data_IF_571829718285
#
_entry.id   IF_571829718285
#
_cell.length_a   1.000
_cell.length_b   1.000
_cell.length_c   1.000
_cell.angle_alpha   90.00
_cell.angle_beta   90.00
_cell.angle_gamma   90.00
#
_symmetry.space_group_name_H-M   'P 1'
#
loop_
_entity.id
_entity.type
_entity.pdbx_description
1 polymer ?
#
# COMPACT_ATOMS: atom_id res chain seq x y z
N UNK A 1 -21.53 -10.26 -13.61
CA UNK A 1 -21.54 -11.21 -13.10
C UNK A 1 -21.91 -11.47 -11.97
N UNK A 2 -23.41 -12.17 -11.49
CA UNK A 2 -23.44 -12.45 -9.89
C UNK A 2 -22.78 -13.22 -8.99
N UNK A 3 -21.91 -13.50 -9.76
CA UNK A 3 -20.74 -14.36 -9.16
C UNK A 3 -20.02 -13.73 -8.27
N UNK A 4 -19.60 -13.09 -8.85
CA UNK A 4 -18.70 -11.63 -8.35
C UNK A 4 -19.36 -11.25 -6.61
N UNK A 5 -20.33 -10.88 -6.70
CA UNK A 5 -21.25 -10.00 -6.09
C UNK A 5 -21.58 -10.96 -4.48
N UNK A 6 -22.00 -11.86 -5.21
CA UNK A 6 -21.62 -13.28 -3.77
C UNK A 6 -20.91 -13.36 -3.55
N UNK A 7 -19.92 -13.57 -3.98
CA UNK A 7 -18.13 -13.91 -3.28
C UNK A 7 -17.75 -12.59 -2.66
N UNK A 8 -18.19 -11.75 -2.78
CA UNK A 8 -17.81 -10.18 -2.51
C UNK A 8 -18.69 -10.21 -0.89
N UNK A 9 -19.93 -9.84 -0.75
CA UNK A 9 -20.98 -10.38 0.10
C UNK A 9 -20.44 -11.16 0.92
N UNK A 10 -20.04 -12.83 0.51
CA UNK A 10 -19.43 -13.45 1.35
C UNK A 10 -18.03 -13.09 2.44
N UNK A 11 -17.17 -12.29 1.51
CA UNK A 11 -15.94 -11.84 1.99
C UNK A 11 -15.92 -10.84 2.51
N UNK A 12 -17.34 -10.12 2.49
CA UNK A 12 -17.45 -9.00 3.60
C UNK A 12 -18.33 -9.43 5.08
N UNK A 13 -19.41 -10.49 4.77
CA UNK A 13 -19.42 -11.78 5.99
C UNK A 13 -18.01 -11.84 6.89
N UNK A 14 -17.26 -12.84 5.81
CA UNK A 14 -15.51 -12.95 6.86
C UNK A 14 -15.23 -11.86 7.09
N UNK A 15 -14.85 -10.74 6.52
CA UNK A 15 -14.07 -9.72 7.54
C UNK A 15 -14.21 -9.63 8.26
N UNK A 16 -15.93 -9.79 8.76
CA UNK A 16 -16.86 -8.93 10.42
C UNK A 16 -16.41 -10.06 11.48
N UNK A 17 -15.88 -11.52 10.76
CA UNK A 17 -16.15 -12.42 11.74
C UNK A 17 -14.61 -12.14 12.95
N UNK A 18 -15.60 -12.56 14.45
CA UNK A 18 -14.92 -12.32 15.13
C UNK A 18 -13.43 -12.84 15.06
N UNK A 19 -13.19 -14.14 14.68
CA UNK A 19 -11.83 -14.52 15.05
C UNK A 19 -11.03 -13.56 13.46
N UNK A 20 -9.43 -13.28 14.11
CA UNK A 20 -8.95 -12.56 13.32
C UNK A 20 -7.73 -13.22 12.55
N UNK A 21 -7.70 -14.28 12.26
CA UNK A 21 -7.30 -15.20 11.35
C UNK A 21 -8.12 -15.33 10.28
N UNK A 22 -9.39 -15.16 10.52
CA UNK A 22 -10.60 -15.14 9.23
C UNK A 22 -10.76 -14.40 8.60
N UNK A 23 -10.52 -13.14 9.16
CA UNK A 23 -11.35 -11.67 9.11
C UNK A 23 -10.03 -10.84 8.11
N UNK A 24 -8.53 -11.36 8.75
CA UNK A 24 -7.35 -10.93 8.38
C UNK A 24 -7.21 -11.94 6.45
N UNK A 25 -7.48 -12.86 6.75
CA UNK A 25 -7.54 -13.43 5.42
C UNK A 25 -8.51 -13.28 4.27
N UNK A 26 -9.21 -12.84 5.02
CA UNK A 26 -10.51 -11.91 4.19
C UNK A 26 -10.09 -10.80 3.44
N UNK A 27 -9.48 -10.03 4.93
CA UNK A 27 -8.60 -8.28 4.16
C UNK A 27 -7.61 -8.61 2.79
N UNK A 28 -6.92 -9.84 3.43
CA UNK A 28 -5.65 -9.68 1.99
C UNK A 28 -6.18 -10.39 1.14
N UNK A 29 -7.83 -11.23 0.32
CA UNK A 29 -8.71 -11.70 -0.51
C UNK A 29 -9.07 -10.67 -1.25
N UNK A 30 -9.38 -9.46 -0.31
CA UNK A 30 -9.70 -7.99 -0.82
C UNK A 30 -8.63 -7.16 -1.92
N UNK A 31 -7.67 -7.05 -0.69
CA UNK A 31 -6.16 -6.85 -1.53
C UNK A 31 -5.75 -7.02 -2.74
N UNK A 32 -6.19 -8.54 -2.92
CA UNK A 32 -5.52 -9.37 -3.99
C UNK A 32 -6.81 -8.87 -5.25
N UNK A 33 -8.04 -9.36 -4.69
CA UNK A 33 -8.95 -8.60 -5.64
C UNK A 33 -9.01 -6.79 -6.25
N UNK A 34 -8.38 -6.14 -5.71
CA UNK A 34 -8.39 -4.96 -5.73
C UNK A 34 -7.35 -4.38 -6.52
N UNK A 35 -6.05 -5.19 -6.48
CA UNK A 35 -5.30 -5.33 -7.53
C UNK A 35 -5.30 -6.17 -8.59
N UNK A 36 -5.83 -6.91 -8.54
CA UNK A 36 -6.50 -7.46 -10.15
C UNK A 36 -7.48 -6.65 -10.92
N UNK A 37 -8.70 -5.75 -10.16
CA UNK A 37 -9.48 -4.26 -10.59
C UNK A 37 -8.35 -3.23 -11.51
N UNK A 38 -7.39 -3.43 -10.94
CA UNK A 38 -6.33 -2.08 -10.98
C UNK A 38 -5.86 -2.40 -12.71
N UNK A 39 -5.33 -4.02 -11.89
CA UNK A 39 -4.36 -4.27 -13.35
C UNK A 39 -5.26 -4.56 -14.83
N UNK A 40 -6.28 -5.07 -14.51
CA UNK A 40 -7.34 -5.17 -15.74
C UNK A 40 -7.71 -3.39 -15.98
N UNK A 41 -7.84 -2.61 -15.19
CA UNK A 41 -8.33 -1.39 -15.58
C UNK A 41 -9.84 -1.27 -15.30
N UNK A 42 -10.37 -2.13 -14.47
CA UNK A 42 -11.30 -2.25 -13.95
C UNK A 42 -11.87 -1.64 -12.56
N UNK A 43 -13.21 -0.63 -12.95
CA UNK A 43 -13.68 -0.15 -11.69
C UNK A 43 -13.57 -1.18 -10.37
N UNK A 44 -12.95 -1.01 -9.36
CA UNK A 44 -13.38 -1.57 -7.79
C UNK A 44 -14.53 -1.44 -7.44
N UNK A 45 -15.38 -0.55 -7.82
CA UNK A 45 -16.99 -0.40 -6.87
C UNK A 45 -17.19 -1.36 -6.83
N UNK A 46 -17.53 -2.23 -7.50
CA UNK A 46 -18.36 -3.41 -7.12
C UNK A 46 -17.89 -4.23 -5.40
N UNK A 47 -16.62 -3.87 -4.87
CA UNK A 47 -15.99 -4.39 -3.94
C UNK A 47 -15.91 -3.59 -2.51
N UNK A 48 -17.14 -2.35 -3.00
CA UNK A 48 -16.78 -1.21 -1.81
C UNK A 48 -18.54 -1.57 -1.35
N UNK A 49 -19.48 -2.10 -2.36
CA UNK A 49 -21.00 -2.29 -1.81
C UNK A 49 -20.90 -2.82 -0.54
N UNK A 50 -20.69 -3.69 -0.09
CA UNK A 50 -21.29 -4.42 1.10
C UNK A 50 -20.54 -3.91 2.41
N UNK A 51 -19.96 -2.40 2.13
CA UNK A 51 -19.70 -2.07 3.33
C UNK A 51 -18.47 -2.19 3.76
N UNK A 52 -17.63 -2.57 2.51
CA UNK A 52 -15.66 -3.09 2.97
C UNK A 52 -14.98 -1.41 3.42
N UNK A 53 -15.54 -0.12 2.88
CA UNK A 53 -14.68 0.84 3.19
C UNK A 53 -14.99 1.31 4.49
N UNK A 54 -16.33 0.93 4.91
CA UNK A 54 -16.47 1.44 6.54
C UNK A 54 -16.05 0.02 7.42
N UNK A 55 -15.78 -0.46 7.26
CA UNK A 55 -15.08 -1.87 8.16
C UNK A 55 -13.33 -1.36 8.45
N UNK A 56 -13.05 -1.27 7.13
CA UNK A 56 -11.15 -0.94 6.78
C UNK A 56 -11.48 0.77 7.85
N UNK A 57 -12.35 1.63 7.56
CA UNK A 57 -11.98 2.48 8.41
C UNK A 57 -12.22 2.11 10.11
N UNK A 58 -13.26 1.58 10.15
CA UNK A 58 -13.79 1.12 11.63
C UNK A 58 -12.24 0.19 12.11
N UNK A 59 -11.38 -0.68 11.28
CA UNK A 59 -10.66 -1.42 11.94
C UNK A 59 -9.06 -0.48 12.03
N UNK A 60 -9.12 0.60 11.61
CA UNK A 60 -8.01 1.76 10.87
C UNK A 60 -8.25 2.26 12.69
N UNK A 61 -9.64 2.80 12.98
CA UNK A 61 -9.86 3.88 13.87
C UNK A 61 -9.39 2.28 15.14
N UNK A 62 -9.84 1.20 15.60
CA UNK A 62 -9.44 0.55 16.86
C UNK A 62 -7.87 0.51 16.29
N UNK A 63 -6.95 0.56 15.53
CA UNK A 63 -5.51 0.00 15.39
C UNK A 63 -5.34 1.03 16.46
N UNK A 64 -5.44 2.13 16.17
CA UNK A 64 -4.98 4.01 16.97
C UNK A 64 -5.20 3.68 18.51
N UNK A 65 -6.31 3.14 19.22
CA UNK A 65 -7.08 2.97 20.77
C UNK A 65 -5.85 2.69 20.76
N UNK A 66 -5.34 1.62 20.87
CA UNK A 66 -4.34 0.50 21.66
C UNK A 66 -3.15 1.48 22.45
N UNK A 67 -2.52 2.37 22.15
CA UNK A 67 -1.93 3.02 22.64
C UNK A 67 -2.27 4.97 23.57
N UNK A 68 -2.95 4.44 24.59
CA UNK A 68 -3.50 5.50 26.15
C UNK A 68 -3.68 4.61 27.10
N UNK A 69 -2.56 4.17 27.60
CA UNK A 69 -2.45 4.14 29.33
C UNK A 69 -2.95 5.45 29.26
N UNK A 70 -3.74 5.76 30.68
CA UNK A 70 -3.59 7.61 31.16
C UNK A 70 -2.70 7.63 32.37
N UNK A 71 -2.32 8.65 31.30
CA UNK A 71 -1.12 9.12 32.34
C UNK A 71 -1.81 10.05 33.60
N UNK A 72 -2.33 9.62 34.44
CA UNK A 72 -2.58 10.24 36.06
C UNK A 72 -1.36 10.23 36.60
N UNK A 73 -1.33 11.31 37.55
CA UNK A 73 -0.15 11.70 38.55
C UNK A 73 0.33 10.59 39.81
N UNK A 74 1.42 10.88 39.51
CA UNK A 74 1.95 10.60 41.01
C UNK A 74 3.35 9.14 40.93
N UNK A 75 4.48 9.86 41.68
CA UNK A 75 4.93 9.15 43.12
C UNK A 75 6.25 7.77 42.42
N UNK A 76 7.13 8.20 42.75
CA UNK A 76 8.88 7.08 41.97
C UNK A 76 8.67 6.02 43.31
N UNK A 77 8.96 4.44 42.55
CA UNK A 77 8.80 3.52 43.09
C UNK A 77 8.93 2.48 41.75
N UNK A 78 10.50 1.76 42.12
CA UNK A 78 11.15 0.77 42.07
C UNK A 78 10.56 -0.82 41.30
N UNK A 79 11.54 -0.84 40.31
CA UNK A 79 11.66 -2.44 39.66
C UNK A 79 10.81 -3.49 39.70
N UNK A 80 10.12 -3.37 38.77
CA UNK A 80 11.18 -5.14 37.50
C UNK A 80 9.97 -5.63 36.45
N UNK A 81 11.20 -5.91 35.58
CA UNK A 81 11.31 -7.39 34.75
C UNK A 81 10.02 -6.87 33.39
N UNK A 82 10.46 -6.84 32.23
CA UNK A 82 10.64 -6.73 30.95
C UNK A 82 9.98 -8.27 30.43
N UNK A 83 9.45 -7.68 29.46
CA UNK A 83 8.84 -8.71 28.05
C UNK A 83 8.58 -7.58 26.85
N UNK A 84 9.08 -7.88 26.11
CA UNK A 84 9.01 -6.73 24.87
C UNK A 84 7.20 -6.73 24.27
N UNK A 85 6.26 -6.27 24.18
CA UNK A 85 5.65 -5.95 23.54
C UNK A 85 5.50 -5.90 22.00
N UNK A 86 6.79 -5.33 21.69
CA UNK A 86 6.67 -5.16 20.51
C UNK A 86 6.39 -6.16 19.33
N UNK A 87 5.84 -7.58 19.43
CA UNK A 87 5.32 -8.42 18.47
C UNK A 87 3.81 -8.15 18.46
N UNK A 88 3.01 -7.53 19.32
CA UNK A 88 1.51 -7.51 18.82
C UNK A 88 1.13 -5.92 18.44
N UNK A 89 2.35 -5.06 18.77
CA UNK A 89 2.22 -3.97 18.09
C UNK A 89 2.80 -4.24 16.89
N UNK A 90 4.11 -4.73 16.42
CA UNK A 90 4.22 -4.97 14.63
C UNK A 90 2.61 -5.86 13.86
N UNK A 91 2.09 -6.71 14.52
CA UNK A 91 1.11 -6.94 13.47
C UNK A 91 0.35 -6.32 13.52
N UNK A 92 -0.55 -5.30 14.23
CA UNK A 92 -1.48 -4.13 13.95
C UNK A 92 -1.13 -3.34 13.08
N UNK A 93 0.44 -2.32 13.30
CA UNK A 93 0.21 -2.06 12.38
C UNK A 93 1.23 -2.46 11.03
N UNK A 94 1.12 -3.81 10.31
CA UNK A 94 1.09 -4.62 8.63
C UNK A 94 -0.26 -4.56 9.20
N UNK A 95 -1.26 -4.57 9.59
CA UNK A 95 -3.16 -4.73 9.20
C UNK A 95 -3.27 -3.59 8.71
N UNK A 96 -2.97 -2.25 9.65
CA UNK A 96 -3.01 -1.04 9.19
C UNK A 96 -2.20 -0.80 7.80
N UNK A 97 -1.05 -0.98 7.74
CA UNK A 97 -0.43 -0.69 6.45
C UNK A 97 -0.94 -1.54 5.11
N UNK A 98 -1.96 -2.87 5.49
CA UNK A 98 -2.42 -3.52 4.58
C UNK A 98 -3.92 -3.01 3.90
N UNK A 99 -4.74 -2.41 5.28
CA UNK A 99 -6.03 -1.66 5.36
C UNK A 99 -5.53 0.05 4.17
N UNK A 100 -5.10 0.60 4.56
CA UNK A 100 -4.04 1.64 4.16
C UNK A 100 -3.99 1.44 2.66
N UNK A 101 -2.92 0.39 2.06
CA UNK A 101 -2.50 0.12 0.87
C UNK A 101 -3.86 -0.18 -0.14
N UNK A 102 -5.27 -0.81 0.67
CA UNK A 102 -6.43 -1.44 0.21
C UNK A 102 -6.71 -0.27 -0.27
N UNK A 103 -6.95 0.76 1.04
CA UNK A 103 -7.92 2.03 0.62
C UNK A 103 -7.43 3.03 -0.49
N UNK A 104 -5.82 3.20 -0.29
CA UNK A 104 -5.14 3.80 -1.87
C UNK A 104 -5.81 3.27 -3.13
N UNK A 105 -5.49 2.00 -3.08
CA UNK A 105 -5.76 1.20 -4.36
C UNK A 105 -7.35 1.09 -4.85
N UNK A 106 -7.96 1.40 -4.02
CA UNK A 106 -9.63 1.46 -4.55
C UNK A 106 -9.85 2.69 -4.81
N UNK A 107 -9.38 3.76 -3.46
CA UNK A 107 -9.51 5.09 -4.49
C UNK A 107 -8.95 5.59 -5.43
N UNK A 108 -7.55 5.20 -6.16
CA UNK A 108 -7.16 5.27 -7.16
C UNK A 108 -7.78 4.55 -8.49
N UNK A 109 -8.61 3.70 -7.90
CA UNK A 109 -9.45 2.68 -9.21
C UNK A 109 -10.74 3.44 -9.48
N UNK A 110 -11.54 3.83 -8.12
CA UNK A 110 -12.91 4.53 -8.23
C UNK A 110 -13.01 5.69 -7.69
N UNK A 111 -14.00 6.62 -8.62
CA UNK A 111 -14.34 7.79 -8.37
C UNK A 111 -15.23 8.06 -7.30
N UNK A 112 -16.30 7.21 -7.72
CA UNK A 112 -16.89 6.73 -6.57
C UNK A 112 -16.84 6.38 -4.89
N UNK A 113 -15.89 5.11 -5.17
CA UNK A 113 -15.28 5.37 -3.48
C UNK A 113 -14.69 6.08 -2.85
N UNK A 114 -13.60 7.17 -3.67
CA UNK A 114 -13.13 8.16 -3.04
C UNK A 114 -14.45 8.96 -2.67
N UNK A 115 -15.43 9.22 -3.36
CA UNK A 115 -16.27 10.47 -2.77
C UNK A 115 -16.92 9.91 -1.51
N UNK A 116 -17.39 8.35 -1.56
CA UNK A 116 -17.98 7.88 -0.31
C UNK A 116 -17.25 7.82 1.29
N UNK A 117 -15.86 7.53 0.52
CA UNK A 117 -14.88 7.60 1.49
C UNK A 117 -14.58 9.21 2.35
N UNK A 118 -14.60 10.05 1.44
CA UNK A 118 -14.44 11.44 1.94
C UNK A 118 -15.98 11.20 2.62
N UNK A 119 -17.09 10.74 2.72
CA UNK A 119 -18.05 11.51 3.27
C UNK A 119 -18.18 9.69 4.59
N UNK A 120 -17.88 8.96 4.82
CA UNK A 120 -17.64 8.45 5.93
C UNK A 120 -16.79 8.98 6.92
N UNK A 121 -16.63 8.04 8.20
CA UNK A 121 -15.68 8.44 9.65
C UNK A 121 -14.37 8.86 9.16
N UNK A 122 -14.25 9.01 8.18
CA UNK A 122 -12.39 8.86 7.56
C UNK A 122 -11.85 10.12 8.62
N UNK A 123 -12.08 11.01 8.83
CA UNK A 123 -10.63 11.67 9.24
C UNK A 123 -11.38 11.42 11.20
N UNK A 124 -11.95 10.87 11.98
CA UNK A 124 -11.77 9.83 13.00
C UNK A 124 -10.73 9.17 12.61
N UNK A 125 -11.16 8.03 11.75
CA UNK A 125 -10.20 7.17 11.60
C UNK A 125 -8.57 7.68 11.40
N UNK A 126 -8.05 8.81 10.74
CA UNK A 126 -6.72 8.71 10.46
C UNK A 126 -6.65 9.62 11.72
N UNK A 127 -7.45 10.53 12.58
CA UNK A 127 -6.79 10.82 13.36
C UNK A 127 -6.49 9.72 14.89
N UNK A 128 -7.59 8.73 14.94
CA UNK A 128 -6.73 7.23 15.95
C UNK A 128 -5.32 6.33 15.06
N UNK A 129 -5.64 6.49 13.99
CA UNK A 129 -4.51 5.95 12.96
C UNK A 129 -2.93 6.80 13.07
N UNK A 130 -3.26 7.98 13.88
CA UNK A 130 -2.06 8.86 13.80
C UNK A 130 -1.33 8.62 14.97
N UNK A 131 -2.24 8.14 16.26
CA UNK A 131 -1.53 7.73 17.85
C UNK A 131 -0.82 5.94 17.65
N UNK A 132 -0.97 5.18 16.24
CA UNK A 132 -0.02 4.53 16.45
C UNK A 132 1.44 4.90 16.26
N UNK A 133 2.22 3.28 15.41
CA UNK A 133 3.24 3.54 15.36
C UNK A 133 4.26 4.76 14.42
N UNK A 134 5.22 4.66 14.40
CA UNK A 134 6.01 5.60 13.21
C UNK A 134 5.21 4.94 11.81
N UNK A 135 5.33 3.99 11.25
CA UNK A 135 4.89 2.95 10.45
C UNK A 135 3.59 3.42 9.91
N UNK A 136 2.28 2.94 10.74
CA UNK A 136 1.36 3.67 10.79
C UNK A 136 0.84 5.27 10.76
N UNK A 137 1.90 5.77 11.30
CA UNK A 137 1.75 7.39 10.90
C UNK A 137 2.10 7.32 9.20
N UNK A 138 3.28 7.22 8.77
CA UNK A 138 3.99 7.25 7.65
C UNK A 138 2.52 6.74 6.46
N UNK A 139 2.56 5.75 6.95
CA UNK A 139 1.00 4.79 6.05
C UNK A 139 0.10 6.05 5.60
N UNK A 140 -0.37 5.83 6.66
CA UNK A 140 -2.03 7.16 6.70
C UNK A 140 -1.59 8.53 6.48
N UNK A 141 -0.64 9.15 6.48
CA UNK A 141 -0.14 10.35 5.74
C UNK A 141 -0.04 9.98 4.64
N UNK A 142 0.79 9.03 3.71
CA UNK A 142 0.85 8.42 2.12
C UNK A 142 -0.81 8.59 1.83
N UNK A 143 -1.44 8.16 2.43
CA UNK A 143 -2.55 7.78 1.73
C UNK A 143 -3.78 9.38 2.04
N UNK A 144 -3.47 9.97 3.18
CA UNK A 144 -3.88 11.71 3.17
C UNK A 144 -3.16 12.62 1.93
N UNK A 145 -2.14 12.12 1.52
CA UNK A 145 -1.04 13.03 0.38
C UNK A 145 -1.81 12.51 -1.35
N UNK A 146 -2.14 11.00 -1.00
CA UNK A 146 -3.04 10.93 -2.17
C UNK A 146 -4.48 11.48 -2.15
N UNK A 147 -5.43 11.30 -1.35
CA UNK A 147 -6.35 11.72 -1.65
C UNK A 147 -6.80 13.73 -1.67
N UNK A 148 -5.49 13.93 -1.17
CA UNK A 148 -5.32 15.41 -1.37
C UNK A 148 -5.12 15.85 -2.75
N UNK A 149 -4.04 15.22 -3.31
CA UNK A 149 -3.87 15.11 -5.07
C UNK A 149 -4.69 14.02 -5.92
N UNK A 150 -5.61 13.35 -5.21
CA UNK A 150 -6.94 12.79 -5.64
C UNK A 150 -8.15 14.59 -5.95
N UNK A 151 -8.16 14.85 -4.87
CA UNK A 151 -9.32 16.58 -4.87
C UNK A 151 -8.73 17.16 -5.38
N UNK A 152 -7.51 17.94 -5.57
CA UNK A 152 -6.72 19.28 -5.90
C UNK A 152 -6.45 19.17 -7.33
N UNK A 153 -6.11 18.41 -7.74
CA UNK A 153 -5.18 17.54 -9.26
C UNK A 153 -6.30 16.77 -10.00
N UNK A 154 -6.88 15.78 -9.71
CA UNK A 154 -7.39 15.35 -9.90
C UNK A 154 -7.27 13.87 -10.42
N UNK A 155 -7.52 12.72 -10.71
CA UNK A 155 -7.23 11.19 -11.16
C UNK A 155 -6.41 11.76 -12.34
N UNK A 156 -6.61 12.50 -13.17
CA UNK A 156 -5.43 12.98 -14.34
C UNK A 156 -3.95 12.97 -13.73
N UNK A 157 -3.52 13.70 -12.68
CA UNK A 157 -2.10 13.52 -11.77
C UNK A 157 -1.63 12.27 -11.03
N UNK A 158 -2.83 11.14 -11.39
CA UNK A 158 -1.98 10.13 -10.90
C UNK A 158 -0.82 9.34 -11.61
N UNK A 159 0.01 8.88 -11.54
CA UNK A 159 0.93 8.27 -12.40
C UNK A 159 0.08 7.54 -13.16
N UNK A 160 0.02 7.04 -14.51
CA UNK A 160 -0.69 6.40 -15.12
C UNK A 160 -0.28 4.58 -14.64
N UNK A 161 -1.15 4.22 -13.91
CA UNK A 161 -0.55 3.51 -13.28
C UNK A 161 -0.77 2.21 -14.93
N UNK A 162 -0.18 1.27 -15.15
CA UNK A 162 0.31 0.47 -16.10
C UNK A 162 -0.88 -0.24 -16.31
N UNK A 163 -2.48 0.10 -17.02
CA UNK A 163 -3.34 -0.79 -17.37
C UNK A 163 -3.32 -0.54 -19.28
N UNK A 164 -2.82 -1.40 -19.31
CA UNK A 164 -2.12 -1.97 -20.91
C UNK A 164 -3.11 -1.38 -21.83
N UNK A 165 -2.91 -0.19 -22.32
CA UNK A 165 -3.39 1.11 -23.63
C UNK A 165 -2.56 0.38 -24.47
N UNK A 166 -3.02 -0.65 -25.65
CA UNK A 166 -2.34 -1.18 -27.45
C UNK A 166 -2.13 0.62 -27.80
N UNK A 167 -1.33 2.07 -27.33
CA UNK A 167 -1.39 2.77 -27.92
C UNK A 167 0.09 3.21 -28.06
N UNK A 168 0.14 2.60 -29.14
CA UNK A 168 1.34 3.39 -30.10
C UNK A 168 2.19 4.80 -30.07
N UNK A 169 2.64 4.78 -29.24
CA UNK A 169 3.12 6.57 -28.87
C UNK A 169 5.24 6.43 -28.85
N UNK A 170 4.99 6.43 -30.08
CA UNK A 170 6.78 6.91 -30.60
C UNK A 170 7.47 8.09 -30.00
N UNK A 171 8.12 8.04 -29.02
CA UNK A 171 9.34 8.75 -29.02
C UNK A 171 9.28 10.18 -27.51
N UNK A 172 8.96 9.44 -26.26
CA UNK A 172 9.54 9.91 -24.90
C UNK A 172 10.61 9.25 -24.41
N UNK A 173 11.99 9.40 -24.95
CA UNK A 173 12.92 8.21 -24.09
C UNK A 173 13.50 8.65 -23.05
N UNK A 174 12.95 8.06 -22.06
CA UNK A 174 13.03 7.55 -20.02
C UNK A 174 14.48 7.83 -20.61
N UNK A 175 15.45 8.34 -20.41
CA UNK A 175 16.82 8.17 -19.68
C UNK A 175 17.20 7.69 -18.59
N UNK A 176 17.06 6.50 -18.27
CA UNK A 176 17.63 5.50 -17.01
C UNK A 176 17.16 4.00 -17.24
N UNK A 177 17.54 3.59 -18.43
CA UNK A 177 17.52 1.86 -18.51
C UNK A 177 19.38 1.67 -19.40
N UNK A 178 19.66 2.28 -19.31
CA UNK A 178 21.76 2.41 -19.66
C UNK A 178 22.36 1.30 -18.65
N UNK A 179 22.13 1.67 -17.04
CA UNK A 179 22.74 1.57 -16.45
C UNK A 179 22.34 -0.21 -15.75
N UNK A 180 21.00 -0.35 -16.00
CA UNK A 180 20.90 -1.27 -15.89
C UNK A 180 21.20 -2.96 -17.18
N UNK A 181 21.11 -2.41 -18.22
CA UNK A 181 21.60 -3.39 -18.98
C UNK A 181 23.12 -3.34 -19.08
N UNK A 182 23.99 -2.59 -18.66
CA UNK A 182 25.38 -2.53 -17.96
C UNK A 182 25.95 -3.63 -17.30
N UNK A 183 25.00 -3.26 -15.83
CA UNK A 183 25.29 -4.19 -14.99
C UNK A 183 25.04 -5.49 -15.56
N UNK A 184 24.01 -5.95 -16.03
CA UNK A 184 23.53 -7.33 -16.16
C UNK A 184 24.53 -7.96 -17.30
N UNK A 185 25.02 -7.01 -18.26
CA UNK A 185 26.15 -7.43 -19.44
C UNK A 185 27.85 -7.94 -18.34
N UNK A 186 27.82 -6.90 -17.65
CA UNK A 186 28.85 -7.40 -16.77
C UNK A 186 28.93 -8.28 -16.06
N UNK A 187 27.40 -8.91 -15.42
CA UNK A 187 27.32 -9.92 -14.80
C UNK A 187 27.77 -11.49 -15.60
N UNK A 188 26.97 -11.60 -16.15
CA UNK A 188 27.08 -12.49 -17.45
C UNK A 188 28.57 -12.45 -18.37
N UNK A 189 29.36 -11.40 -18.55
CA UNK A 189 31.22 -11.33 -18.90
C UNK A 189 31.67 -12.45 -17.88
N UNK A 190 31.32 -11.86 -16.12
CA UNK A 190 32.30 -12.66 -15.50
C UNK A 190 31.83 -13.68 -15.20
N UNK A 191 30.89 -14.21 -15.33
CA UNK A 191 29.93 -15.83 -14.94
C UNK A 191 30.54 -16.76 -16.39
N UNK A 192 30.75 -15.88 -17.93
CA UNK A 192 31.15 -16.52 -18.79
C UNK A 192 32.66 -16.77 -19.03
N UNK A 193 33.28 -16.15 -17.70
CA UNK A 193 34.69 -15.74 -17.22
C UNK A 193 35.55 -15.21 -19.01
N UNK A 194 34.80 -14.54 -19.99
CA UNK A 194 35.01 -13.96 -20.89
C UNK A 194 36.03 -12.34 -20.38
N UNK A 195 37.40 -12.74 -20.59
CA UNK A 195 37.83 -11.65 -19.77
C UNK A 195 38.04 -10.45 -20.99
N UNK A 196 37.72 -10.58 -22.05
CA UNK A 196 38.03 -10.02 -23.34
C UNK A 196 36.82 -9.06 -23.66
N UNK A 197 35.32 -9.56 -23.41
CA UNK A 197 34.28 -9.70 -23.44
C UNK A 197 33.91 -8.47 -21.91
N UNK A 198 34.69 -8.86 -21.14
CA UNK A 198 34.64 -7.64 -20.15
C UNK A 198 35.20 -6.32 -19.69
N UNK A 199 36.79 -6.57 -20.67
CA UNK A 199 37.58 -5.07 -20.61
C UNK A 199 36.55 -4.55 -21.67
N UNK A 200 35.93 -5.06 -22.27
CA UNK A 200 35.13 -3.86 -23.53
C UNK A 200 34.15 -3.62 -23.19
N UNK A 201 33.47 -4.22 -21.70
CA UNK A 201 32.21 -3.82 -21.66
C UNK A 201 32.01 -2.57 -20.28
N UNK A 202 33.57 -2.61 -19.54
CA UNK A 202 34.01 -1.69 -18.78
C UNK A 202 34.70 -0.37 -19.77
N UNK A 203 35.04 -0.63 -20.62
CA UNK A 203 35.62 0.44 -21.22
C UNK A 203 34.75 1.27 -21.91
N UNK A 204 33.57 0.53 -22.39
CA UNK A 204 32.42 1.34 -22.79
C UNK A 204 31.16 1.80 -21.95
N UNK A 205 31.43 1.54 -20.88
CA UNK A 205 30.82 1.53 -19.22
C UNK A 205 31.23 3.07 -18.82
N UNK A 206 32.36 3.16 -18.48
CA UNK A 206 33.55 3.87 -18.01
C UNK A 206 33.36 5.11 -18.20
N UNK A 207 32.73 6.14 -18.40
CA UNK A 207 32.81 7.19 -18.38
C UNK A 207 32.01 8.55 -18.16
N UNK A 208 31.89 8.50 -16.66
CA UNK A 208 31.21 9.59 -15.90
C UNK A 208 31.15 9.29 -14.20
N UNK A 209 32.22 9.19 -14.24
CA UNK A 209 32.89 9.75 -12.51
C UNK A 209 34.23 10.47 -13.18
N UNK A 210 34.34 11.88 -11.97
CA UNK A 210 35.21 12.93 -12.73
C UNK A 210 34.62 13.71 -13.69
N UNK A 211 34.14 15.05 -13.71
CA UNK A 211 34.73 15.87 -12.49
C UNK A 211 33.01 16.97 -12.05
#
# INVERSE_FOLDING_TARGET
>A
DSSLEICVESLSSLLKHEDHQVSDGALRCFASLADRFTRRGVDPAPLAKHGLTEELLSRMAAAGGTVSGPSSACKPGRSTTGAPSTTADSKLSNQVSTIVSLLSTLCRGSPVVTHDLLRSELPDSIESALQGDERCVLDTMRLVDLLLVLLFEGRKALPKSSAGSTGRIPGLRRLDSSGERSHRQLIDCIRSKDTDALIDAIDTGGQKIFF
#
